data_IF_889216936867
#
_entry.id   IF_889216936867
#
_cell.length_a   1.000
_cell.length_b   1.000
_cell.length_c   1.000
_cell.angle_alpha   90.00
_cell.angle_beta   90.00
_cell.angle_gamma   90.00
#
_symmetry.space_group_name_H-M   'P 1'
#
loop_
_entity.id
_entity.type
_entity.pdbx_description
1 polymer ?
#
# COMPACT_ATOMS: atom_id res chain seq x y z
N UNK A 1 31.47 36.39 -32.74
CA UNK A 1 29.68 35.84 -32.77
C UNK A 1 29.82 34.30 -33.38
N UNK A 2 30.38 33.28 -32.31
CA UNK A 2 30.43 32.01 -32.67
C UNK A 2 28.71 31.49 -32.09
N UNK A 3 28.26 30.75 -33.20
CA UNK A 3 27.02 30.21 -32.63
C UNK A 3 27.68 28.65 -31.91
N UNK A 4 26.89 28.84 -30.65
CA UNK A 4 26.59 27.35 -29.61
C UNK A 4 25.76 26.30 -30.53
N UNK A 5 25.97 25.64 -30.42
CA UNK A 5 25.49 24.23 -30.82
C UNK A 5 24.44 23.74 -29.86
N UNK A 6 22.98 23.40 -29.81
CA UNK A 6 22.70 22.69 -28.84
C UNK A 6 22.72 21.35 -28.68
N UNK A 7 23.37 21.05 -27.45
CA UNK A 7 23.82 19.93 -26.91
C UNK A 7 22.12 18.74 -26.78
N UNK A 8 22.16 18.08 -27.57
CA UNK A 8 20.99 17.25 -27.32
C UNK A 8 21.23 16.39 -26.39
N UNK A 9 20.53 16.26 -25.52
CA UNK A 9 20.69 15.65 -23.90
C UNK A 9 19.93 14.75 -24.08
N UNK A 10 20.68 13.24 -24.51
CA UNK A 10 20.73 12.09 -24.24
C UNK A 10 20.02 12.18 -22.76
N UNK A 11 18.43 11.76 -23.58
CA UNK A 11 17.68 11.18 -22.05
C UNK A 11 18.19 9.87 -22.16
N UNK A 12 18.59 9.81 -20.17
CA UNK A 12 18.85 8.23 -20.14
C UNK A 12 17.53 7.55 -20.65
N UNK A 13 17.82 6.28 -21.31
CA UNK A 13 16.61 5.15 -21.31
C UNK A 13 15.48 5.34 -20.23
N UNK A 14 14.68 5.69 -20.10
CA UNK A 14 13.15 5.23 -18.99
C UNK A 14 13.80 3.85 -18.46
N UNK A 15 13.73 3.35 -17.30
CA UNK A 15 13.84 2.51 -16.92
C UNK A 15 13.06 1.46 -17.09
N UNK A 16 13.11 0.56 -17.63
CA UNK A 16 12.11 -0.82 -18.37
C UNK A 16 11.06 -0.93 -16.75
N UNK A 17 9.89 -0.95 -16.93
CA UNK A 17 9.29 -1.43 -15.92
C UNK A 17 9.39 -2.73 -15.62
N UNK A 18 8.62 -2.81 -14.07
CA UNK A 18 8.10 -4.32 -13.01
C UNK A 18 8.05 -5.44 -14.51
N UNK A 19 9.10 -7.08 -14.66
CA UNK A 19 8.31 -7.85 -15.76
C UNK A 19 7.14 -8.16 -14.85
N UNK A 20 6.04 -8.57 -16.25
CA UNK A 20 4.77 -9.58 -15.63
C UNK A 20 4.88 -10.48 -14.60
N UNK A 21 5.93 -11.10 -14.53
CA UNK A 21 5.96 -11.90 -13.70
C UNK A 21 6.32 -11.56 -11.73
N UNK A 22 6.98 -10.60 -12.25
CA UNK A 22 7.51 -9.57 -10.86
C UNK A 22 6.26 -9.11 -10.34
N UNK A 23 5.24 -8.30 -10.53
CA UNK A 23 3.73 -8.18 -10.62
C UNK A 23 3.24 -9.33 -9.95
N UNK A 24 2.80 -10.37 -10.53
CA UNK A 24 2.20 -11.74 -10.67
C UNK A 24 2.43 -11.78 -8.64
N UNK A 25 3.84 -11.90 -8.51
CA UNK A 25 4.53 -12.62 -7.45
C UNK A 25 4.53 -11.95 -6.26
N UNK A 26 4.30 -10.36 -6.34
CA UNK A 26 3.91 -9.26 -6.13
C UNK A 26 2.46 -9.91 -5.14
N UNK A 27 1.64 -9.86 -6.23
CA UNK A 27 0.19 -9.67 -5.95
C UNK A 27 0.21 -11.46 -4.88
N UNK A 28 0.65 -12.36 -5.24
CA UNK A 28 0.48 -13.70 -4.38
C UNK A 28 1.18 -13.14 -3.10
N UNK A 29 1.98 -12.81 -2.66
CA UNK A 29 2.82 -12.28 -1.69
C UNK A 29 2.17 -11.38 -0.68
N UNK A 30 1.37 -10.37 -1.33
CA UNK A 30 0.08 -9.47 -1.08
C UNK A 30 -0.90 -10.03 -0.61
N UNK A 31 -1.17 -11.13 -1.06
CA UNK A 31 -3.29 -11.64 -0.93
C UNK A 31 -3.42 -12.14 0.27
N UNK A 32 -1.93 -12.75 1.23
CA UNK A 32 -1.85 -13.10 2.49
C UNK A 32 -1.30 -12.34 3.61
N UNK A 33 -1.09 -10.95 3.18
CA UNK A 33 -0.33 -10.30 3.91
C UNK A 33 -1.53 -8.90 4.86
N UNK A 34 -3.00 -9.47 5.45
CA UNK A 34 -3.96 -8.75 5.90
C UNK A 34 -3.52 -9.02 7.74
N UNK A 35 -3.25 -7.21 8.38
CA UNK A 35 -2.60 -7.75 9.79
C UNK A 35 -3.95 -7.25 10.58
N UNK A 36 -3.92 -8.43 11.46
CA UNK A 36 -4.64 -8.48 12.53
C UNK A 36 -4.59 -7.17 13.53
N UNK A 37 -4.87 -5.93 13.47
CA UNK A 37 -5.24 -4.93 14.76
C UNK A 37 -5.98 -5.18 15.94
N UNK A 38 -6.44 -6.11 16.14
CA UNK A 38 -7.51 -6.49 17.25
C UNK A 38 -9.02 -5.42 17.18
N UNK A 39 -8.90 -4.45 16.25
CA UNK A 39 -9.98 -3.63 16.23
C UNK A 39 -10.65 -4.16 15.06
N UNK A 40 -11.60 -4.19 15.13
CA UNK A 40 -12.59 -4.66 13.61
C UNK A 40 -12.44 -3.72 12.57
N UNK A 41 -12.84 -3.08 12.77
CA UNK A 41 -12.95 -1.42 12.16
C UNK A 41 -11.85 -1.32 11.19
N UNK A 42 -10.31 -1.45 12.04
CA UNK A 42 -8.83 -0.76 12.14
C UNK A 42 -8.41 -2.10 10.96
N UNK A 43 -9.17 -3.26 11.49
CA UNK A 43 -8.77 -4.61 10.47
C UNK A 43 -9.12 -4.60 8.77
N UNK A 44 -10.83 -4.44 9.03
CA UNK A 44 -11.13 -4.41 8.24
C UNK A 44 -10.71 -3.52 7.01
N UNK A 45 -10.38 -2.34 7.41
CA UNK A 45 -9.89 -1.06 6.94
C UNK A 45 -8.53 -1.38 6.47
N UNK A 46 -7.12 -2.01 7.11
CA UNK A 46 -6.20 -2.43 6.69
C UNK A 46 -6.63 -3.28 5.80
N UNK A 47 -7.09 -4.70 5.68
CA UNK A 47 -7.16 -5.61 4.59
C UNK A 47 -8.17 -4.76 3.16
N UNK A 48 -8.98 -4.32 3.55
CA UNK A 48 -9.39 -3.05 1.94
C UNK A 48 -8.23 -2.02 1.41
N UNK A 49 -7.67 -1.70 2.31
CA UNK A 49 -6.08 -1.45 1.45
C UNK A 49 -5.21 -2.20 1.03
N UNK A 50 -4.92 -3.78 1.89
CA UNK A 50 -4.44 -4.69 1.31
C UNK A 50 -4.97 -5.37 -0.47
N UNK A 51 -6.39 -5.39 -0.05
CA UNK A 51 -7.17 -5.54 -1.35
C UNK A 51 -6.98 -4.80 -2.18
N UNK A 52 -7.31 -3.56 -1.95
CA UNK A 52 -6.83 -2.70 -2.95
C UNK A 52 -5.36 -2.02 -3.89
N UNK A 53 -4.49 -2.57 -2.99
CA UNK A 53 -2.72 -2.86 -3.16
C UNK A 53 -3.18 -3.98 -4.42
N UNK A 54 -3.52 -4.86 -4.03
CA UNK A 54 -3.47 -6.56 -4.66
C UNK A 54 -4.11 -5.84 -6.06
N UNK A 55 -4.90 -5.15 -6.24
CA UNK A 55 -6.08 -5.50 -7.20
C UNK A 55 -5.01 -3.92 -8.20
N UNK A 56 -4.61 -2.86 -7.54
CA UNK A 56 -3.82 -2.12 -8.47
C UNK A 56 -2.30 -3.09 -8.84
N UNK A 57 -1.77 -3.95 -8.15
CA UNK A 57 -0.78 -4.77 -8.80
C UNK A 57 -1.57 -5.86 -10.32
N UNK A 58 -2.61 -6.19 -10.65
CA UNK A 58 -3.23 -6.93 -11.24
C UNK A 58 -3.33 -5.93 -13.03
N UNK A 59 -3.95 -4.17 -12.21
CA UNK A 59 -3.88 -3.13 -13.35
C UNK A 59 -2.41 -3.19 -14.26
N UNK A 60 -1.39 -2.80 -13.45
CA UNK A 60 -0.02 -3.18 -13.56
C UNK A 60 0.29 -4.11 -14.64
N UNK A 61 -0.24 -5.38 -14.25
CA UNK A 61 0.17 -6.41 -14.30
C UNK A 61 -0.24 -6.38 -16.21
N UNK A 62 -1.33 -5.72 -16.62
CA UNK A 62 -2.17 -5.99 -17.49
C UNK A 62 -2.01 -4.61 -18.24
N UNK A 63 -1.11 -3.66 -17.61
CA UNK A 63 -0.80 -2.52 -18.53
C UNK A 63 -1.62 -1.18 -18.52
N UNK A 64 -2.70 -1.42 -17.80
CA UNK A 64 -3.51 -0.36 -17.71
C UNK A 64 -3.23 0.96 -17.44
N UNK A 65 -3.34 1.77 -18.11
CA UNK A 65 -3.29 3.14 -17.84
C UNK A 65 -3.98 4.09 -17.14
N UNK A 66 -5.32 3.33 -16.62
CA UNK A 66 -5.91 3.72 -15.25
C UNK A 66 -6.23 3.01 -14.52
N UNK A 67 -6.48 2.58 -13.77
CA UNK A 67 -6.86 2.05 -11.94
C UNK A 67 -8.36 1.83 -12.87
N UNK A 68 -8.48 0.38 -12.43
CA UNK A 68 -9.64 -0.33 -12.95
C UNK A 68 -10.88 0.31 -11.83
N UNK A 69 -12.06 0.40 -11.86
CA UNK A 69 -13.22 1.10 -10.83
C UNK A 69 -13.59 -0.12 -10.04
N UNK A 70 -13.63 0.65 -8.83
CA UNK A 70 -13.91 -0.21 -7.40
C UNK A 70 -15.09 0.06 -6.96
N UNK A 71 -16.04 -1.56 -6.60
CA UNK A 71 -16.67 -1.25 -5.21
C UNK A 71 -15.90 -0.64 -3.82
N UNK A 72 -16.69 0.21 -3.25
CA UNK A 72 -16.31 0.61 -1.68
C UNK A 72 -16.70 -0.75 -0.50
N UNK A 73 -15.93 -1.14 -0.72
CA UNK A 73 -16.02 -2.51 0.46
C UNK A 73 -15.77 -1.58 2.10
N UNK A 74 -16.97 -1.36 2.33
CA UNK A 74 -16.22 -0.55 3.89
C UNK A 74 -17.27 -1.44 4.90
N UNK A 75 -16.40 -2.35 5.31
CA UNK A 75 -16.68 -2.61 7.22
C UNK A 75 -16.35 -3.64 7.26
N UNK A 76 -15.64 -3.96 8.38
CA UNK A 76 -15.98 -5.20 9.34
C UNK A 76 -16.71 -5.04 9.90
N UNK A 77 -18.21 -5.72 10.08
CA UNK A 77 -19.14 -5.41 11.50
C UNK A 77 -18.89 -6.13 12.26
N UNK A 78 -18.53 -5.29 13.60
CA UNK A 78 -19.62 -5.96 14.93
C UNK A 78 -19.06 -6.69 15.62
N UNK A 79 -17.38 -7.20 15.48
CA UNK A 79 -16.94 -8.38 16.35
C UNK A 79 -16.73 -7.85 17.68
N UNK A 80 -15.88 -8.13 18.28
CA UNK A 80 -15.19 -7.95 19.59
C UNK A 80 -13.81 -7.26 19.54
N UNK A 81 -13.72 -6.40 19.97
CA UNK A 81 -12.40 -5.92 20.19
C UNK A 81 -11.47 -6.88 20.90
N UNK A 82 -9.99 -7.58 20.59
CA UNK A 82 -8.95 -8.19 20.73
C UNK A 82 -7.81 -7.27 21.13
N UNK A 83 -6.61 -8.53 21.59
CA UNK A 83 -5.75 -7.55 21.48
C UNK A 83 -4.98 -7.92 20.09
N UNK A 84 -3.96 -6.45 19.43
CA UNK A 84 -3.44 -6.37 18.28
C UNK A 84 -2.66 -7.81 18.17
N UNK A 85 -2.17 -8.33 17.05
CA UNK A 85 -1.40 -9.49 16.42
C UNK A 85 -0.06 -8.72 16.00
N UNK A 86 0.95 -8.49 16.89
CA UNK A 86 2.21 -8.11 16.83
C UNK A 86 2.87 -8.79 15.03
N UNK A 87 2.55 -10.28 15.52
CA UNK A 87 3.00 -11.08 14.58
C UNK A 87 2.46 -10.84 13.04
N UNK A 88 1.42 -10.65 12.88
CA UNK A 88 0.36 -10.57 11.27
C UNK A 88 0.67 -8.96 11.43
N UNK A 89 0.80 -7.92 12.14
CA UNK A 89 1.37 -6.56 12.28
C UNK A 89 2.93 -6.59 11.59
N UNK A 90 3.72 -7.05 11.68
CA UNK A 90 5.27 -7.45 11.10
C UNK A 90 5.30 -7.89 9.98
N UNK A 91 4.53 -9.24 9.66
CA UNK A 91 4.57 -9.82 8.71
C UNK A 91 4.06 -8.88 7.07
N UNK A 92 2.72 -8.16 7.74
CA UNK A 92 1.82 -7.54 6.66
C UNK A 92 2.96 -6.30 6.31
N UNK A 93 3.62 -5.60 7.16
CA UNK A 93 5.01 -4.75 7.12
C UNK A 93 5.82 -4.76 6.18
N UNK A 94 6.38 -5.97 6.39
CA UNK A 94 7.76 -6.50 5.50
C UNK A 94 7.15 -6.84 4.44
N UNK A 95 6.18 -7.65 4.11
CA UNK A 95 5.44 -7.66 2.48
C UNK A 95 5.35 -6.33 1.66
N UNK A 96 4.41 -5.85 2.33
CA UNK A 96 4.38 -4.30 1.60
C UNK A 96 5.35 -3.76 1.27
N UNK A 97 6.49 -3.86 1.80
CA UNK A 97 7.97 -3.22 1.67
C UNK A 97 8.56 -4.34 0.47
N UNK A 98 8.57 -4.62 0.52
CA UNK A 98 9.24 -5.75 -0.66
C UNK A 98 8.31 -6.02 -1.64
N UNK A 99 7.11 -5.22 -1.56
CA UNK A 99 6.01 -5.02 -3.22
C UNK A 99 6.49 -4.03 -3.44
N UNK A 100 6.21 -2.68 -2.50
CA UNK A 100 6.11 -1.22 -2.71
C UNK A 100 7.44 -1.02 -4.23
N UNK A 101 8.25 -1.45 -4.06
CA UNK A 101 8.98 -1.35 -5.19
C UNK A 101 9.05 -1.90 -6.52
N UNK A 102 7.51 -2.37 -6.65
CA UNK A 102 6.92 -3.09 -7.96
C UNK A 102 6.20 -2.02 -8.46
N UNK A 103 5.51 -1.20 -7.37
CA UNK A 103 4.70 -0.16 -8.23
C UNK A 103 5.87 1.21 -8.15
N UNK A 104 6.62 1.26 -7.43
CA UNK A 104 8.00 2.62 -7.80
C UNK A 104 8.29 2.69 -9.41
N UNK A 105 9.02 1.37 -9.37
CA UNK A 105 9.13 1.14 -10.20
C UNK A 105 9.21 1.01 -11.73
N UNK A 106 8.82 2.37 -11.95
CA UNK A 106 8.42 2.69 -13.04
C UNK A 106 6.76 2.55 -13.64
N UNK A 107 6.05 3.30 -14.55
CA UNK A 107 4.95 2.43 -15.26
C UNK A 107 3.69 3.62 -15.43
N UNK A 108 2.69 3.34 -15.42
CA UNK A 108 1.54 4.92 -15.31
C UNK A 108 1.49 5.36 -13.95
N UNK A 109 0.94 6.83 -13.97
CA UNK A 109 1.19 7.95 -13.25
C UNK A 109 0.73 7.78 -11.71
N UNK A 110 0.04 6.23 -11.69
CA UNK A 110 -0.66 6.19 -10.79
C UNK A 110 0.11 5.33 -9.87
N UNK A 111 0.77 4.49 -10.49
CA UNK A 111 1.08 3.51 -10.09
C UNK A 111 2.39 3.76 -8.68
N UNK A 112 3.39 5.08 -8.86
CA UNK A 112 4.47 5.19 -7.75
C UNK A 112 3.27 5.88 -6.39
N UNK A 113 2.28 6.64 -6.58
CA UNK A 113 1.28 6.79 -5.60
C UNK A 113 1.08 5.79 -4.72
N UNK A 114 0.47 4.50 -5.38
CA UNK A 114 0.20 3.18 -5.18
C UNK A 114 1.08 2.96 -3.95
N UNK A 115 2.28 2.48 -4.24
CA UNK A 115 3.71 2.25 -3.85
C UNK A 115 4.06 3.23 -2.58
N UNK A 116 3.77 4.13 -2.54
CA UNK A 116 3.64 5.33 -1.19
C UNK A 116 2.69 4.57 -0.54
N UNK A 117 1.36 4.79 -1.13
CA UNK A 117 0.37 4.47 0.23
C UNK A 117 0.79 3.27 0.96
N UNK A 118 1.18 1.58 -0.03
CA UNK A 118 1.98 0.44 0.58
C UNK A 118 3.10 0.96 1.61
N UNK A 119 4.06 1.88 1.39
CA UNK A 119 5.00 2.00 2.28
C UNK A 119 4.45 2.57 3.33
N UNK A 120 3.80 3.63 3.26
CA UNK A 120 2.97 4.04 4.50
C UNK A 120 1.77 3.48 5.41
N UNK A 121 0.97 2.37 4.88
CA UNK A 121 0.45 1.17 5.80
C UNK A 121 1.68 0.84 6.94
N UNK A 122 2.91 -0.10 5.94
CA UNK A 122 4.19 -1.03 6.47
C UNK A 122 4.18 0.13 7.50
N UNK A 123 4.76 1.33 7.53
CA UNK A 123 5.03 2.34 8.83
C UNK A 123 4.65 2.14 9.89
N UNK A 124 3.03 2.73 9.23
CA UNK A 124 1.87 2.13 10.35
C UNK A 124 2.12 1.45 11.14
N UNK A 125 1.68 0.02 10.57
CA UNK A 125 1.54 -1.37 10.93
C UNK A 125 2.86 -1.59 11.99
N UNK A 126 4.02 -1.45 12.04
CA UNK A 126 5.28 -1.44 12.91
C UNK A 126 5.22 -0.38 13.77
N UNK A 127 4.35 0.54 13.48
CA UNK A 127 4.14 1.61 14.96
C UNK A 127 3.36 0.52 16.05
N UNK A 128 2.56 0.38 15.32
CA UNK A 128 1.38 -0.66 16.08
C UNK A 128 2.23 -1.63 16.45
N UNK A 129 3.19 -2.44 15.75
CA UNK A 129 3.95 -3.57 16.45
C UNK A 129 4.44 -3.09 17.67
N UNK A 130 5.08 -2.44 17.57
CA UNK A 130 6.01 -1.61 18.63
C UNK A 130 5.16 -0.86 19.65
N UNK A 131 4.20 -0.11 19.65
CA UNK A 131 3.37 0.76 20.89
C UNK A 131 2.87 -0.19 21.94
N UNK A 132 2.65 -1.70 21.38
CA UNK A 132 1.83 -2.61 22.40
C UNK A 132 2.64 -3.63 23.05
N UNK A 133 3.82 -3.26 22.97
CA UNK A 133 4.81 -4.28 23.96
C UNK A 133 4.94 -3.63 25.40
N UNK A 134 4.00 -2.60 25.66
CA UNK A 134 3.77 -2.53 27.16
C UNK A 134 2.33 -2.44 27.38
N UNK A 135 1.52 -3.30 27.09
CA UNK A 135 0.26 -3.67 27.67
C UNK A 135 -1.01 -2.04 27.20
N UNK A 136 -1.95 -2.37 26.36
CA UNK A 136 -3.40 -1.68 26.57
C UNK A 136 -3.17 -0.27 26.01
N UNK A 137 -3.72 -0.44 24.38
CA UNK A 137 -3.81 0.14 23.41
C UNK A 137 -5.16 1.63 24.12
N UNK A 138 -4.73 2.96 24.18
CA UNK A 138 -5.34 3.76 24.61
C UNK A 138 -6.57 4.08 23.46
N UNK A 139 -7.64 4.68 23.45
CA UNK A 139 -8.51 5.05 22.98
C UNK A 139 -8.35 6.39 22.22
N UNK A 140 -7.47 6.70 22.56
CA UNK A 140 -6.70 7.72 21.62
C UNK A 140 -5.80 7.14 20.04
N UNK A 141 -4.95 6.56 20.71
CA UNK A 141 -4.48 5.14 19.76
C UNK A 141 -5.13 4.73 18.16
N UNK A 142 -6.21 4.26 18.86
CA UNK A 142 -7.09 3.97 17.89
C UNK A 142 -7.82 4.68 17.35
N UNK A 143 -8.38 6.01 17.70
CA UNK A 143 -9.00 7.08 16.75
C UNK A 143 -7.58 7.87 16.01
N UNK A 144 -6.35 7.77 16.24
CA UNK A 144 -5.26 8.20 15.39
C UNK A 144 -5.18 6.99 14.40
N UNK A 145 -5.49 6.09 14.36
CA UNK A 145 -5.05 4.65 13.56
C UNK A 145 -6.80 4.84 12.56
N UNK A 146 -7.07 4.74 12.84
CA UNK A 146 -8.69 4.95 12.29
C UNK A 146 -8.18 6.21 11.19
N UNK A 147 -8.40 7.38 11.57
CA UNK A 147 -7.59 8.24 10.75
C UNK A 147 -6.52 7.96 9.71
N UNK A 148 -5.80 7.82 10.13
CA UNK A 148 -4.26 7.49 9.02
C UNK A 148 -4.71 6.49 8.33
N UNK A 149 -5.70 5.21 8.20
CA UNK A 149 -6.30 4.27 7.61
C UNK A 149 -6.93 4.81 6.23
N UNK A 150 -7.85 5.74 6.84
CA UNK A 150 -9.28 6.66 5.85
C UNK A 150 -8.13 7.62 4.97
N UNK A 151 -6.89 7.93 5.65
CA UNK A 151 -6.52 9.13 4.47
C UNK A 151 -5.66 8.12 3.82
N UNK A 152 -4.94 7.02 3.94
CA UNK A 152 -4.25 6.21 3.04
C UNK A 152 -5.25 5.38 1.89
N UNK A 153 -6.59 5.48 2.40
CA UNK A 153 -7.91 4.96 1.79
C UNK A 153 -8.31 5.99 0.58
N UNK A 154 -8.83 7.23 0.83
CA UNK A 154 -8.87 8.43 0.33
C UNK A 154 -7.86 9.14 -0.69
N UNK A 155 -6.92 8.20 -0.11
CA UNK A 155 -5.45 8.71 -1.48
C UNK A 155 -5.13 7.39 -2.50
N UNK A 156 -5.74 6.59 -2.13
CA UNK A 156 -5.58 5.29 -3.05
C UNK A 156 -6.64 5.36 -4.28
N UNK A 157 -7.93 6.22 -3.62
CA UNK A 157 -9.35 6.04 -4.52
C UNK A 157 -9.31 7.97 -4.93
N UNK A 158 -7.97 8.15 -4.56
CA UNK A 158 -7.69 9.99 -5.57
C UNK A 158 -6.67 9.43 -6.69
N UNK A 159 -6.33 7.96 -7.08
CA UNK A 159 -5.87 7.40 -8.30
C UNK A 159 -6.12 6.99 -9.50
N UNK A 160 -7.77 6.95 -9.45
CA UNK A 160 -8.03 6.55 -10.47
C UNK A 160 -9.85 6.80 -10.61
#
# INVERSE_FOLDING_TARGET
MHPTAPGSGSRAPARPGPSRAAVLRAVEDLQGAAPDLGWPEATGLADGLVDALSHLLVDLADGAASPSPRPLVVGAVGDVPRPLDHASCRAAAATLRRVAPVLLDGGPSWAPGAGEVGLELAALLDQLADHERGGRVSPSTKGVVLRRLHALQRRLQALG
#
